data_IF_401276775735
#
_entry.id   IF_401276775735
#
_cell.length_a   1.000
_cell.length_b   1.000
_cell.length_c   1.000
_cell.angle_alpha   90.00
_cell.angle_beta   90.00
_cell.angle_gamma   90.00
#
_symmetry.space_group_name_H-M   'P 1'
#
loop_
_entity.id
_entity.type
_entity.pdbx_description
1 polymer ?
#
# COMPACT_ATOMS: atom_id res chain seq x y z
N UNK A 1 -1.72 -52.67 -17.52
CA UNK A 1 -0.56 -52.15 -16.18
C UNK A 1 0.19 -51.14 -16.79
N UNK A 2 0.75 -50.99 -18.10
CA UNK A 2 1.40 -49.60 -18.32
C UNK A 2 0.99 -48.51 -18.03
N UNK A 3 -0.45 -48.44 -18.97
CA UNK A 3 -1.06 -46.87 -18.83
C UNK A 3 -1.50 -46.75 -17.28
N UNK A 4 -1.52 -47.14 -16.26
CA UNK A 4 -2.29 -46.66 -15.05
C UNK A 4 -0.62 -46.42 -14.41
N UNK A 5 0.25 -46.72 -14.28
CA UNK A 5 1.82 -46.20 -13.92
C UNK A 5 2.14 -44.96 -15.22
N UNK A 6 1.88 -44.29 -16.54
CA UNK A 6 2.25 -43.37 -17.23
C UNK A 6 1.18 -42.31 -16.62
N UNK A 7 -0.01 -42.31 -16.23
CA UNK A 7 -1.00 -42.04 -15.77
C UNK A 7 -0.54 -40.52 -14.09
N UNK A 8 0.03 -41.85 -13.59
CA UNK A 8 0.25 -41.25 -11.96
C UNK A 8 1.43 -40.86 -12.16
N UNK A 9 2.53 -41.11 -13.29
CA UNK A 9 3.77 -40.15 -13.53
C UNK A 9 3.40 -38.71 -14.37
N UNK A 10 2.17 -38.35 -15.04
CA UNK A 10 1.98 -37.53 -15.23
C UNK A 10 1.04 -36.59 -14.81
N UNK A 11 0.11 -37.10 -14.08
CA UNK A 11 -0.25 -36.21 -12.94
C UNK A 11 0.65 -35.51 -12.02
N UNK A 12 1.77 -36.53 -11.22
CA UNK A 12 2.34 -36.07 -10.55
C UNK A 12 3.11 -34.73 -11.48
N UNK A 13 3.58 -35.08 -12.62
CA UNK A 13 4.21 -33.72 -13.30
C UNK A 13 3.42 -32.47 -13.27
N UNK A 14 2.03 -32.79 -13.81
CA UNK A 14 1.01 -31.58 -13.67
C UNK A 14 1.23 -30.93 -12.42
N UNK A 15 1.32 -31.54 -10.92
CA UNK A 15 1.15 -31.00 -9.83
C UNK A 15 2.40 -30.64 -9.63
N UNK A 16 3.33 -30.94 -10.05
CA UNK A 16 4.91 -30.33 -9.87
C UNK A 16 4.90 -28.73 -10.76
N UNK A 17 4.00 -28.76 -11.69
CA UNK A 17 3.87 -27.59 -12.29
C UNK A 17 3.34 -26.81 -11.57
N UNK A 18 1.93 -27.06 -11.70
CA UNK A 18 1.55 -26.47 -10.62
C UNK A 18 1.61 -25.47 -9.43
N UNK A 19 2.58 -26.42 -8.81
CA UNK A 19 2.99 -26.07 -7.38
C UNK A 19 3.98 -24.97 -8.24
N UNK A 20 5.47 -24.95 -8.89
CA UNK A 20 6.20 -24.13 -9.35
C UNK A 20 5.28 -22.87 -9.94
N UNK A 21 4.21 -23.50 -10.50
CA UNK A 21 3.50 -21.53 -11.60
C UNK A 21 3.25 -20.90 -9.74
N UNK A 22 2.72 -21.25 -9.49
CA UNK A 22 2.05 -20.69 -7.71
C UNK A 22 3.58 -20.13 -7.18
N UNK A 23 4.22 -20.92 -6.77
CA UNK A 23 5.41 -20.67 -5.62
C UNK A 23 6.13 -19.67 -6.64
N UNK A 24 6.26 -19.27 -7.80
CA UNK A 24 7.02 -18.52 -9.31
C UNK A 24 6.46 -17.06 -8.67
N UNK A 25 5.00 -17.30 -8.64
CA UNK A 25 3.91 -15.91 -8.76
C UNK A 25 4.35 -15.53 -7.34
N UNK A 26 4.17 -16.68 -6.34
CA UNK A 26 4.03 -15.84 -5.19
C UNK A 26 5.42 -15.24 -4.84
N UNK A 27 6.89 -15.50 -4.89
CA UNK A 27 7.32 -14.71 -4.86
C UNK A 27 7.81 -13.68 -5.80
N UNK A 28 7.32 -13.40 -7.18
CA UNK A 28 7.73 -12.76 -7.77
C UNK A 28 6.65 -11.28 -7.71
N UNK A 29 5.58 -11.67 -7.02
CA UNK A 29 4.23 -10.85 -6.90
C UNK A 29 4.83 -9.56 -5.70
N UNK A 30 4.73 -8.44 -6.28
CA UNK A 30 5.14 -7.09 -5.18
C UNK A 30 4.35 -6.07 -6.17
N UNK A 31 4.50 -5.23 -4.63
CA UNK A 31 4.23 -3.94 -5.06
C UNK A 31 5.49 -2.77 -5.63
N UNK A 32 5.09 -1.86 -6.68
CA UNK A 32 5.77 -1.20 -7.59
C UNK A 32 5.35 0.09 -6.93
N UNK A 33 6.62 0.89 -6.22
CA UNK A 33 5.78 2.94 -6.21
C UNK A 33 6.08 3.35 -7.98
N UNK A 34 5.14 3.88 -8.05
CA UNK A 34 5.32 4.58 -9.38
C UNK A 34 5.14 6.11 -9.57
N UNK A 35 4.70 6.85 -8.49
CA UNK A 35 4.36 8.14 -8.15
C UNK A 35 4.17 8.72 -6.55
N UNK A 36 4.90 9.44 -6.13
CA UNK A 36 5.09 10.03 -5.17
C UNK A 36 4.81 11.35 -5.27
N UNK A 37 3.99 11.75 -4.10
CA UNK A 37 3.55 12.84 -3.78
C UNK A 37 4.47 13.78 -2.44
N UNK A 38 4.92 15.20 -2.47
CA UNK A 38 4.81 15.75 -1.24
C UNK A 38 5.03 17.02 -1.20
N UNK A 39 4.91 17.39 0.05
CA UNK A 39 4.90 19.02 0.34
C UNK A 39 6.44 19.29 0.29
N UNK A 40 6.38 20.95 -0.11
CA UNK A 40 7.24 21.75 0.62
C UNK A 40 7.21 21.74 2.42
N UNK A 41 8.28 22.01 3.06
CA UNK A 41 8.12 22.03 4.15
C UNK A 41 7.10 23.33 4.76
N UNK A 42 7.49 24.46 4.02
CA UNK A 42 6.66 25.95 4.50
C UNK A 42 5.23 25.96 4.06
N UNK A 43 4.67 24.43 2.69
CA UNK A 43 3.59 24.62 2.48
C UNK A 43 2.18 24.13 3.08
N UNK A 44 3.00 23.48 4.46
CA UNK A 44 2.27 22.79 5.50
C UNK A 44 1.68 23.56 6.66
N UNK A 45 0.59 23.85 6.85
CA UNK A 45 0.39 24.77 7.73
C UNK A 45 -0.32 24.29 9.20
N UNK A 46 0.24 24.32 10.20
CA UNK A 46 -1.03 24.37 11.39
C UNK A 46 -2.01 23.79 11.43
N UNK A 47 -2.88 23.01 11.81
CA UNK A 47 -4.20 22.56 12.18
C UNK A 47 -4.69 22.54 10.42
N UNK A 48 -4.13 21.94 9.82
CA UNK A 48 -4.80 22.52 8.57
C UNK A 48 -4.59 20.60 7.91
N UNK A 49 -5.53 20.29 6.99
CA UNK A 49 -5.60 19.08 6.61
C UNK A 49 -5.06 18.67 5.29
N UNK A 50 -3.86 17.86 5.14
CA UNK A 50 -3.65 17.52 3.44
C UNK A 50 -3.52 16.12 3.13
N UNK A 51 -3.39 16.18 2.07
CA UNK A 51 -4.02 14.78 1.21
C UNK A 51 -2.73 14.21 0.09
N UNK A 52 -1.81 13.35 0.15
CA UNK A 52 -1.02 12.67 -0.41
C UNK A 52 -0.82 11.60 -0.43
N UNK A 53 -1.57 11.19 -2.12
CA UNK A 53 -1.33 10.26 -2.86
C UNK A 53 -0.01 9.60 -3.56
N UNK A 54 0.41 8.17 -3.02
CA UNK A 54 0.86 7.54 -3.50
C UNK A 54 0.89 5.98 -4.36
N UNK A 55 1.08 6.40 -5.64
CA UNK A 55 0.58 5.25 -6.43
C UNK A 55 1.27 4.42 -6.22
N UNK A 56 0.86 3.04 -6.47
CA UNK A 56 1.33 1.46 -6.60
C UNK A 56 0.78 0.97 -7.55
N UNK A 57 1.53 0.33 -8.38
CA UNK A 57 1.30 -0.83 -8.96
C UNK A 57 1.65 -2.10 -9.01
N UNK A 58 0.64 -2.94 -9.03
CA UNK A 58 0.71 -5.02 -8.68
C UNK A 58 1.20 -5.20 -9.41
N UNK A 59 2.37 -6.01 -9.37
CA UNK A 59 3.03 -6.31 -10.67
C UNK A 59 2.68 -8.51 -10.84
N UNK A 60 2.05 -8.48 -9.61
CA UNK A 60 1.45 -10.04 -9.49
C UNK A 60 0.07 -10.47 -10.31
N UNK A 61 -0.23 -11.87 -10.81
CA UNK A 61 -1.03 -12.11 -11.51
C UNK A 61 -2.38 -11.74 -10.54
N UNK A 62 -2.25 -12.95 -9.33
CA UNK A 62 -3.27 -12.86 -8.46
C UNK A 62 -3.44 -11.71 -7.56
N UNK A 63 -4.35 -11.17 -7.35
CA UNK A 63 -4.57 -9.62 -6.73
C UNK A 63 -4.56 -10.06 -5.03
N UNK A 64 -3.92 -9.47 -4.57
CA UNK A 64 -3.90 -9.46 -3.14
C UNK A 64 -5.19 -8.64 -2.34
N UNK A 65 -5.09 -9.47 -1.54
CA UNK A 65 -5.91 -8.51 -0.49
C UNK A 65 -4.84 -7.91 0.84
N UNK A 66 -5.03 -6.29 0.82
CA UNK A 66 -4.65 -5.68 1.78
C UNK A 66 -4.74 -5.80 3.10
N UNK A 67 -3.98 -6.24 4.47
CA UNK A 67 -4.78 -6.31 5.39
C UNK A 67 -4.70 -5.12 6.38
N UNK A 68 -3.53 -4.78 6.29
CA UNK A 68 -3.51 -2.93 6.63
C UNK A 68 -2.58 -2.23 6.25
N UNK A 69 -2.12 -1.14 6.44
CA UNK A 69 -1.14 -0.31 6.55
C UNK A 69 -0.49 0.47 7.23
N UNK A 70 1.04 0.20 7.89
CA UNK A 70 1.51 0.83 8.86
C UNK A 70 1.98 1.83 8.55
N UNK A 71 2.52 3.25 9.32
CA UNK A 71 3.36 4.31 8.80
C UNK A 71 4.46 4.22 10.04
N UNK A 72 5.40 4.46 9.86
CA UNK A 72 6.70 4.78 10.36
C UNK A 72 7.46 6.18 10.18
N UNK A 73 7.81 7.14 12.04
CA UNK A 73 8.72 8.09 11.55
C UNK A 73 10.19 7.60 11.19
N UNK A 74 10.82 8.69 11.06
CA UNK A 74 12.15 8.72 10.83
C UNK A 74 12.84 8.05 11.80
N UNK A 75 12.44 8.17 12.69
CA UNK A 75 12.79 7.28 14.01
C UNK A 75 13.06 6.01 14.20
N UNK A 76 12.01 5.41 13.11
CA UNK A 76 11.62 4.26 13.12
C UNK A 76 10.60 4.03 13.99
N UNK A 77 10.00 4.40 14.47
CA UNK A 77 8.69 4.18 15.48
C UNK A 77 7.08 4.10 14.94
N UNK A 78 6.65 3.39 14.95
CA UNK A 78 5.39 3.81 14.36
C UNK A 78 4.71 4.17 14.36
N UNK A 79 3.69 5.04 14.02
CA UNK A 79 2.80 6.10 13.80
C UNK A 79 1.07 6.00 14.53
N UNK A 80 0.96 6.50 15.69
CA UNK A 80 -0.18 5.97 16.63
C UNK A 80 -1.30 6.63 15.65
N UNK A 81 -2.30 6.32 15.87
CA UNK A 81 -3.40 7.22 15.28
C UNK A 81 -3.71 8.87 16.61
N UNK A 82 -3.16 8.05 17.85
CA UNK A 82 -3.48 9.11 19.00
C UNK A 82 -1.79 9.94 19.29
N UNK A 83 -0.99 10.05 18.10
CA UNK A 83 0.60 11.08 18.07
C UNK A 83 0.33 12.39 18.58
N UNK A 84 0.81 12.91 19.30
CA UNK A 84 0.66 14.08 20.05
C UNK A 84 1.68 15.19 18.65
N UNK A 85 1.61 15.33 17.97
CA UNK A 85 2.27 16.00 17.34
C UNK A 85 1.52 16.03 15.50
N UNK A 86 1.33 14.47 14.94
CA UNK A 86 1.37 14.33 14.35
C UNK A 86 -0.27 13.53 14.16
N UNK A 87 -1.64 13.81 13.26
CA UNK A 87 -2.22 12.86 12.88
C UNK A 87 -2.56 12.36 11.21
N UNK A 88 -2.22 11.34 11.26
CA UNK A 88 -2.47 10.35 9.57
C UNK A 88 -3.28 9.61 9.99
N UNK A 89 -4.41 9.52 8.78
CA UNK A 89 -5.51 8.65 8.26
C UNK A 89 -4.91 8.13 6.93
N UNK A 90 -4.79 6.69 7.28
CA UNK A 90 -4.77 6.18 5.68
C UNK A 90 -5.79 5.69 5.07
N UNK A 91 -6.49 5.73 3.51
CA UNK A 91 -7.05 5.66 2.94
C UNK A 91 -6.37 4.72 1.07
N UNK A 92 -7.27 4.00 0.56
CA UNK A 92 -7.19 3.95 -0.82
C UNK A 92 -7.92 4.45 -1.69
N UNK A 93 -7.38 5.36 -2.93
CA UNK A 93 -7.96 5.45 -4.00
C UNK A 93 -7.61 4.55 -4.94
N UNK A 94 -9.00 3.78 -5.48
CA UNK A 94 -8.61 3.18 -7.13
C UNK A 94 -8.82 3.83 -7.99
N UNK A 95 -9.61 4.99 -7.89
CA UNK A 95 -9.27 5.97 -8.99
C UNK A 95 -8.09 6.52 -9.90
N UNK A 96 -7.06 6.54 -8.40
CA UNK A 96 -5.43 7.33 -8.93
C UNK A 96 -5.77 8.68 -9.48
N UNK A 97 -6.68 9.10 -8.77
CA UNK A 97 -6.82 10.48 -8.91
C UNK A 97 -6.19 11.27 -7.72
N UNK A 98 -5.65 11.05 -6.93
CA UNK A 98 -5.19 11.25 -5.82
C UNK A 98 -3.63 12.00 -6.00
N UNK A 99 -3.29 13.23 -5.69
CA UNK A 99 -1.84 13.89 -6.03
C UNK A 99 -1.36 14.42 -4.56
N UNK A 100 -1.04 15.62 -4.44
CA UNK A 100 -0.49 16.21 -3.68
C UNK A 100 -2.23 17.11 -3.34
N UNK A 101 -2.74 17.22 -2.63
CA UNK A 101 -4.19 17.90 -2.56
C UNK A 101 -4.33 18.77 -1.09
N UNK A 102 -4.99 19.75 -1.23
CA UNK A 102 -5.78 20.67 0.15
C UNK A 102 -7.22 20.20 0.04
N UNK A 103 -7.78 19.69 1.58
CA UNK A 103 -8.92 19.57 1.81
C UNK A 103 -10.02 20.06 1.19
N UNK A 104 -9.86 21.43 0.86
CA UNK A 104 -11.05 22.20 0.06
C UNK A 104 -11.09 21.42 -1.63
N UNK A 105 -10.21 20.74 -1.94
CA UNK A 105 -10.14 20.23 -3.33
C UNK A 105 -10.80 18.59 -3.18
N UNK A 106 -10.53 18.56 -1.97
CA UNK A 106 -10.51 16.72 -1.87
C UNK A 106 -12.10 16.35 -1.81
N UNK A 107 -12.95 16.78 -1.06
CA UNK A 107 -15.05 17.16 -0.99
C UNK A 107 -15.01 16.03 -2.21
N UNK A 108 -14.53 16.63 -3.39
CA UNK A 108 -15.07 15.52 -4.05
C UNK A 108 -14.53 14.23 -4.36
N UNK A 109 -13.75 13.98 -3.80
CA UNK A 109 -12.97 12.62 -3.91
C UNK A 109 -13.07 11.45 -2.89
N UNK A 110 -13.20 12.35 -1.70
CA UNK A 110 -13.53 11.86 -0.36
C UNK A 110 -14.52 10.35 -0.42
N UNK A 111 -15.97 10.86 -1.14
CA UNK A 111 -16.44 9.46 -0.84
C UNK A 111 -15.99 8.37 -2.08
N UNK A 112 -15.34 7.96 -2.85
CA UNK A 112 -14.34 7.06 -3.50
C UNK A 112 -13.76 6.47 -2.84
N UNK A 113 -12.83 7.29 -1.66
CA UNK A 113 -11.84 6.67 -1.12
C UNK A 113 -12.16 5.81 0.00
N UNK A 114 -11.40 4.11 0.10
CA UNK A 114 -11.38 2.70 1.07
C UNK A 114 -10.52 3.01 2.36
N UNK A 115 -11.09 2.10 3.17
CA UNK A 115 -10.77 1.71 4.27
C UNK A 115 -9.66 0.94 3.78
N UNK A 116 -7.90 1.18 4.44
CA UNK A 116 -7.40 0.22 3.97
C UNK A 116 -7.61 -1.20 4.37
N UNK A 117 -7.94 -1.68 5.74
CA UNK A 117 -8.09 -2.87 6.50
C UNK A 117 -8.96 -3.89 5.54
N UNK A 118 -8.50 -4.88 5.61
CA UNK A 118 -8.71 -6.13 4.63
C UNK A 118 -9.21 -5.77 2.87
N UNK A 119 -8.74 -4.79 2.61
CA UNK A 119 -8.74 -4.11 1.44
C UNK A 119 -8.63 -5.42 0.40
N UNK A 120 -9.51 -5.50 -0.73
CA UNK A 120 -9.14 -6.35 -2.02
C UNK A 120 -8.99 -5.53 -2.84
N UNK A 121 -7.43 -5.59 -3.53
CA UNK A 121 -7.18 -4.90 -4.54
C UNK A 121 -7.80 -5.60 -6.37
N UNK A 122 -8.37 -4.82 -6.80
CA UNK A 122 -9.24 -4.73 -8.25
C UNK A 122 -8.70 -4.54 -9.24
N UNK A 123 -7.85 -3.51 -9.13
CA UNK A 123 -7.23 -2.97 -10.33
C UNK A 123 -6.03 -3.10 -10.08
N UNK A 124 -4.58 -3.01 -11.23
CA UNK A 124 -3.36 -3.28 -10.97
C UNK A 124 -2.93 -1.78 -10.50
N UNK A 125 -3.59 -1.07 -10.15
CA UNK A 125 -2.82 0.26 -9.53
C UNK A 125 -4.07 1.14 -8.67
N UNK A 126 -3.22 1.21 -7.67
CA UNK A 126 -3.95 1.50 -6.55
C UNK A 126 -3.21 3.05 -6.32
N UNK A 127 -3.80 3.96 -5.35
CA UNK A 127 -3.50 4.91 -4.42
C UNK A 127 -3.51 5.30 -2.94
N UNK A 128 -2.44 4.90 -2.50
CA UNK A 128 -2.45 5.20 -0.75
C UNK A 128 -2.34 6.71 -0.86
N UNK A 129 -3.58 6.99 0.28
CA UNK A 129 -3.57 8.01 0.51
C UNK A 129 -3.68 8.60 1.79
N UNK A 130 -2.27 9.36 2.24
CA UNK A 130 -1.88 9.81 3.55
C UNK A 130 -3.05 11.11 3.89
N UNK A 131 -4.08 11.11 4.72
CA UNK A 131 -4.83 11.95 5.61
C UNK A 131 -3.48 12.89 6.60
N UNK A 132 -2.65 14.20 6.45
CA UNK A 132 -2.18 14.89 7.11
C UNK A 132 -2.29 16.07 7.76
N UNK A 133 -2.49 15.65 9.26
CA UNK A 133 -2.96 17.12 10.32
C UNK A 133 -1.84 17.28 11.55
N UNK A 134 -1.07 18.21 11.02
CA UNK A 134 0.00 18.95 11.87
C UNK A 134 -0.81 19.67 12.96
N UNK A 135 -0.63 18.69 14.14
CA UNK A 135 -0.86 19.44 15.56
C UNK A 135 -0.18 20.26 16.09
N UNK A 136 1.47 20.25 16.02
CA UNK A 136 2.07 20.84 16.14
C UNK A 136 3.64 21.25 15.52
N UNK A 137 4.26 22.63 15.85
CA UNK A 137 5.41 23.08 15.33
C UNK A 137 6.58 21.67 14.95
N UNK A 138 7.19 21.09 16.16
CA UNK A 138 8.12 19.88 16.59
C UNK A 138 7.70 18.61 16.08
N UNK A 139 7.29 18.58 14.58
CA UNK A 139 6.61 16.48 14.38
C UNK A 139 8.26 16.44 13.88
N UNK A 140 8.15 14.79 14.05
CA UNK A 140 8.60 14.19 12.98
C UNK A 140 8.04 13.43 11.61
N UNK A 141 8.94 13.67 10.60
CA UNK A 141 8.39 13.17 9.34
C UNK A 141 7.87 11.49 8.84
N UNK A 142 7.26 11.66 8.46
CA UNK A 142 6.94 10.03 8.00
C UNK A 142 7.71 9.90 6.87
N UNK A 143 8.49 8.60 7.09
CA UNK A 143 9.24 7.92 6.13
C UNK A 143 9.37 6.58 5.13
N UNK A 144 8.34 6.00 6.20
CA UNK A 144 7.99 5.03 5.33
C UNK A 144 6.66 3.97 5.52
N UNK A 145 5.94 3.62 4.39
CA UNK A 145 4.89 2.75 4.45
C UNK A 145 4.89 1.64 4.11
N UNK A 146 4.77 0.87 4.97
CA UNK A 146 4.24 -0.68 5.20
C UNK A 146 3.51 -1.24 4.82
N UNK A 147 3.10 -1.90 3.98
CA UNK A 147 1.92 -2.44 3.59
C UNK A 147 2.11 -4.60 4.16
N UNK A 148 1.25 -4.34 4.85
CA UNK A 148 0.76 -6.24 4.89
C UNK A 148 -0.39 -6.75 3.98
N UNK A 149 -0.31 -7.54 3.40
CA UNK A 149 -1.23 -8.21 1.93
C UNK A 149 -0.49 -9.79 2.38
N UNK A 150 -2.19 -10.39 2.05
CA UNK A 150 -2.29 -11.82 1.93
C UNK A 150 -2.24 -12.29 -0.19
N UNK A 151 -1.56 -13.17 -0.06
CA UNK A 151 -1.54 -13.78 -1.79
C UNK A 151 -1.44 -15.19 -1.22
N UNK A 152 -2.49 -15.88 -1.93
CA UNK A 152 -3.12 -16.84 -1.36
C UNK A 152 -3.43 -17.62 -0.06
N UNK A 153 -3.87 -16.51 1.01
CA UNK A 153 -3.56 -16.86 2.44
C UNK A 153 -1.91 -16.93 3.32
N UNK A 154 -1.34 -16.81 2.25
CA UNK A 154 0.29 -16.21 2.75
C UNK A 154 0.13 -14.71 3.04
N UNK A 155 0.54 -14.37 3.80
CA UNK A 155 1.04 -12.68 4.13
C UNK A 155 2.24 -12.54 3.91
N UNK A 156 2.61 -11.43 3.54
CA UNK A 156 3.99 -10.63 2.36
C UNK A 156 3.77 -9.39 3.24
N UNK A 157 4.41 -8.94 3.72
CA UNK A 157 5.58 -6.88 4.07
C UNK A 157 5.82 -6.65 2.92
N UNK A 158 5.73 -5.10 2.75
CA UNK A 158 6.51 -4.61 2.19
C UNK A 158 6.67 -3.01 2.16
N UNK A 159 7.62 -2.59 2.51
CA UNK A 159 8.07 -1.50 3.24
C UNK A 159 8.47 -0.31 1.76
N UNK A 160 8.19 0.23 1.66
CA UNK A 160 8.41 1.87 0.92
C UNK A 160 8.60 3.09 1.80
N UNK A 161 10.08 3.61 1.55
CA UNK A 161 10.58 4.76 1.45
C UNK A 161 9.72 5.79 0.93
N UNK A 162 9.11 6.95 1.22
CA UNK A 162 8.89 8.13 1.33
C UNK A 162 9.10 9.42 1.91
N UNK A 163 8.72 10.91 0.94
CA UNK A 163 9.01 11.81 2.12
C UNK A 163 7.47 12.38 2.13
N UNK A 164 7.03 12.56 3.26
CA UNK A 164 6.04 13.73 3.37
C UNK A 164 6.44 15.15 3.22
N UNK A 165 7.63 15.15 3.25
CA UNK A 165 8.15 16.74 3.30
C UNK A 165 9.63 16.47 2.55
N UNK A 166 9.69 17.76 1.40
CA UNK A 166 10.81 17.92 1.33
C UNK A 166 11.68 19.68 1.81
N UNK A 167 12.87 19.37 2.41
CA UNK A 167 13.34 20.56 2.40
C UNK A 167 12.74 22.25 1.14
#
# INVERSE_FOLDING_TARGET
MVNIKKRYVSILLISILVIAFFYHNYISSEFTMVSTAAFKKDSIKLNEEYYLGYSLKWEGIVKPTINYIELRMSDGTILSDNDKYLSVNVFIDESNNTGALKSESVAKYLPKYSNPENFRVKNNRITIVLNINRKKEDYMDVRKIMISYNLFGLEKKQTFDIYTIVP
#
